data_IF_820452623842
#
_entry.id   IF_820452623842
#
_cell.length_a   1.000
_cell.length_b   1.000
_cell.length_c   1.000
_cell.angle_alpha   90.00
_cell.angle_beta   90.00
_cell.angle_gamma   90.00
#
_symmetry.space_group_name_H-M   'P 1'
#
loop_
_entity.id
_entity.type
_entity.pdbx_description
1 polymer ?
#
# COMPACT_ATOMS: atom_id res chain seq x y z
N UNK A 1 65.42 -40.40 3.60
CA UNK A 1 65.67 -39.99 4.62
C UNK A 1 64.89 -37.92 4.41
N UNK A 2 63.53 -37.65 4.73
CA UNK A 2 63.10 -36.89 4.50
C UNK A 2 62.49 -36.38 5.52
N UNK A 3 62.95 -35.39 6.31
CA UNK A 3 62.59 -34.59 7.24
C UNK A 3 61.66 -33.64 7.10
N UNK A 4 59.73 -33.99 7.63
CA UNK A 4 58.57 -33.67 7.89
C UNK A 4 58.79 -32.72 8.96
N UNK A 5 58.91 -31.17 8.53
CA UNK A 5 58.18 -30.00 9.07
C UNK A 5 56.89 -30.36 9.33
N UNK A 6 55.93 -29.93 10.60
CA UNK A 6 54.94 -29.63 10.54
C UNK A 6 54.86 -28.13 11.54
N UNK A 7 54.51 -27.17 10.41
CA UNK A 7 54.26 -25.58 10.56
C UNK A 7 52.97 -25.63 11.00
N UNK A 8 52.73 -25.15 13.08
CA UNK A 8 51.42 -25.24 13.64
C UNK A 8 51.10 -23.86 13.01
N UNK A 9 50.29 -23.70 12.93
CA UNK A 9 49.19 -22.66 12.23
C UNK A 9 48.24 -22.23 13.14
N UNK A 10 49.25 -21.46 13.93
CA UNK A 10 48.18 -20.93 14.65
C UNK A 10 47.04 -19.78 14.58
N UNK A 11 45.87 -20.53 14.71
CA UNK A 11 44.74 -19.74 14.70
C UNK A 11 44.30 -19.10 15.65
N UNK A 12 44.60 -17.40 15.09
CA UNK A 12 44.05 -16.90 15.89
C UNK A 12 42.79 -16.47 15.85
N UNK A 13 42.45 -16.48 17.32
CA UNK A 13 40.92 -16.28 17.59
C UNK A 13 40.04 -14.74 17.10
N UNK A 14 38.97 -15.49 16.43
CA UNK A 14 38.54 -14.51 15.74
C UNK A 14 37.07 -13.75 16.35
N UNK A 15 37.70 -12.73 16.44
CA UNK A 15 36.87 -11.87 17.90
C UNK A 15 35.19 -11.85 17.26
N UNK A 16 34.36 -11.85 18.60
CA UNK A 16 32.74 -12.03 18.39
C UNK A 16 32.93 -10.72 18.08
N UNK A 17 31.55 -10.29 16.86
CA UNK A 17 31.23 -9.07 16.60
C UNK A 17 30.58 -8.59 17.77
N UNK A 18 31.32 -7.50 17.95
CA UNK A 18 30.48 -7.06 19.48
C UNK A 18 29.07 -6.53 19.32
N UNK A 19 28.22 -7.26 20.51
CA UNK A 19 26.64 -6.96 20.32
C UNK A 19 26.46 -5.68 20.62
N UNK A 20 27.05 -4.71 20.74
CA UNK A 20 27.04 -3.26 20.57
C UNK A 20 26.33 -2.49 19.83
N UNK A 21 25.96 -2.72 18.64
CA UNK A 21 25.15 -1.81 17.30
C UNK A 21 23.40 -1.95 17.79
N UNK A 22 22.97 -2.88 18.49
CA UNK A 22 21.46 -2.50 18.64
C UNK A 22 20.61 -2.22 19.82
N UNK A 23 20.96 -1.86 20.81
CA UNK A 23 20.96 -0.98 22.05
C UNK A 23 20.76 0.60 21.34
N UNK A 24 21.57 1.31 20.21
CA UNK A 24 20.39 2.44 19.75
C UNK A 24 19.55 2.62 19.16
N UNK A 25 19.16 1.59 18.22
CA UNK A 25 18.07 1.68 17.28
C UNK A 25 16.51 1.90 17.50
N UNK A 26 16.46 1.49 19.01
CA UNK A 26 15.04 2.08 19.42
C UNK A 26 14.72 3.35 19.83
N UNK A 27 16.31 3.60 20.25
CA UNK A 27 16.13 5.44 20.91
C UNK A 27 16.30 6.33 20.07
N UNK A 28 17.01 5.91 18.69
CA UNK A 28 17.26 6.55 17.47
C UNK A 28 15.68 6.72 16.90
N UNK A 29 14.86 5.71 16.58
CA UNK A 29 13.54 5.15 15.82
C UNK A 29 12.39 6.23 17.00
N UNK A 30 12.20 6.48 18.07
CA UNK A 30 11.97 7.06 19.09
C UNK A 30 12.44 8.50 18.68
N UNK A 31 13.54 8.76 19.02
CA UNK A 31 13.86 10.35 18.94
C UNK A 31 13.26 10.63 17.61
N UNK A 32 13.48 9.69 16.25
CA UNK A 32 12.51 10.20 14.74
C UNK A 32 11.65 10.39 14.83
N UNK A 33 11.00 9.37 15.38
CA UNK A 33 9.20 9.28 15.70
C UNK A 33 8.94 11.36 16.82
N UNK A 34 9.39 11.09 17.61
CA UNK A 34 9.37 12.55 18.24
C UNK A 34 9.23 13.44 17.31
N UNK A 35 10.71 13.78 17.08
CA UNK A 35 11.11 14.64 15.93
C UNK A 35 9.73 14.40 14.90
N UNK A 36 8.97 13.96 13.97
CA UNK A 36 7.84 13.68 13.38
C UNK A 36 7.03 14.45 13.85
N UNK A 37 6.46 14.39 15.35
CA UNK A 37 5.36 14.89 15.70
C UNK A 37 5.58 16.15 16.71
N UNK A 38 7.02 16.26 17.27
CA UNK A 38 6.95 17.87 17.68
C UNK A 38 7.00 18.70 16.51
N UNK A 39 6.14 19.89 17.10
CA UNK A 39 5.77 20.72 16.01
C UNK A 39 7.01 21.31 16.03
N UNK A 40 7.68 21.77 14.76
CA UNK A 40 8.86 22.58 14.20
C UNK A 40 7.98 24.06 14.40
N UNK A 41 8.76 25.06 15.21
CA UNK A 41 9.11 26.48 15.44
C UNK A 41 8.91 26.98 13.84
N UNK A 42 7.62 27.39 13.85
CA UNK A 42 7.56 28.34 12.04
C UNK A 42 6.65 27.36 11.39
N UNK A 43 5.88 26.20 11.30
CA UNK A 43 5.14 25.87 10.75
C UNK A 43 3.80 26.82 11.78
N UNK A 44 3.06 27.76 10.30
CA UNK A 44 1.79 28.62 10.45
C UNK A 44 0.78 27.50 10.76
N UNK A 45 -0.33 28.00 11.54
CA UNK A 45 -1.34 27.63 11.47
C UNK A 45 -2.13 27.40 10.46
N UNK A 46 -2.86 26.14 10.92
CA UNK A 46 -3.88 25.77 9.46
C UNK A 46 -4.92 26.92 9.01
N UNK A 47 -4.78 27.92 7.85
CA UNK A 47 -5.51 28.84 8.09
C UNK A 47 -7.10 27.73 7.55
N UNK A 48 -8.30 28.72 8.39
CA UNK A 48 -9.76 27.89 8.01
C UNK A 48 -10.30 28.02 6.47
N UNK A 49 -10.52 26.38 5.70
CA UNK A 49 -10.66 26.21 4.39
C UNK A 49 -9.73 25.68 3.99
N UNK A 50 -8.72 25.38 4.21
CA UNK A 50 -7.19 24.74 4.07
C UNK A 50 -7.52 23.34 3.51
N UNK A 51 -8.12 22.88 4.84
CA UNK A 51 -8.46 21.47 4.50
C UNK A 51 -9.37 21.09 3.54
N UNK A 52 -10.30 22.23 3.12
CA UNK A 52 -11.91 21.92 2.42
C UNK A 52 -10.93 22.08 0.79
N UNK A 53 -9.92 22.74 0.64
CA UNK A 53 -9.18 22.81 -0.45
C UNK A 53 -8.23 21.69 -0.88
N UNK A 54 -7.53 20.79 0.36
CA UNK A 54 -7.09 19.98 -0.12
C UNK A 54 -8.33 18.58 -0.27
N UNK A 55 -9.45 18.41 0.20
CA UNK A 55 -10.14 17.59 -0.03
C UNK A 55 -11.08 17.87 -1.08
N UNK A 56 -11.05 18.66 -1.90
CA UNK A 56 -11.11 19.57 -2.69
C UNK A 56 -10.46 18.85 -3.98
N UNK A 57 -9.26 18.93 -3.70
CA UNK A 57 -8.41 18.89 -4.64
C UNK A 57 -8.46 17.01 -4.79
N UNK A 58 -8.37 16.49 -3.83
CA UNK A 58 -8.43 14.79 -3.56
C UNK A 58 -9.51 14.44 -4.51
N UNK A 59 -11.14 15.08 -4.33
CA UNK A 59 -11.64 14.66 -5.09
C UNK A 59 -12.17 14.95 -6.21
N UNK A 60 -10.97 16.02 -7.02
CA UNK A 60 -11.36 16.44 -8.29
C UNK A 60 -10.71 14.99 -8.97
N UNK A 61 -9.38 14.53 -7.90
CA UNK A 61 -8.22 13.93 -8.47
C UNK A 61 -9.18 12.37 -8.86
N UNK A 62 -10.19 12.24 -7.53
CA UNK A 62 -10.68 10.47 -7.67
C UNK A 62 -11.54 10.80 -8.59
N UNK A 63 -12.26 11.98 -9.12
CA UNK A 63 -13.24 11.77 -10.21
C UNK A 63 -12.65 11.66 -11.39
N UNK A 64 -11.61 12.39 -12.01
CA UNK A 64 -10.77 12.57 -12.92
C UNK A 64 -10.51 10.50 -13.40
N UNK A 65 -9.91 9.88 -12.27
CA UNK A 65 -9.44 8.37 -11.95
C UNK A 65 -10.68 7.75 -12.20
N UNK A 66 -11.23 8.01 -11.94
CA UNK A 66 -12.74 7.10 -11.69
C UNK A 66 -13.39 7.55 -13.88
N UNK A 67 -13.77 8.72 -13.83
CA UNK A 67 -13.30 8.81 -14.96
C UNK A 67 -12.86 8.23 -16.38
N UNK A 68 -11.36 8.09 -16.27
CA UNK A 68 -10.52 7.43 -16.61
C UNK A 68 -11.08 5.89 -16.83
N UNK A 69 -11.23 5.31 -15.38
CA UNK A 69 -11.98 4.18 -15.31
C UNK A 69 -12.64 4.15 -16.17
N UNK A 70 -13.80 4.64 -16.02
CA UNK A 70 -15.35 4.63 -16.50
C UNK A 70 -14.92 4.20 -18.18
N UNK A 71 -14.25 4.91 -18.79
CA UNK A 71 -13.56 5.55 -20.17
C UNK A 71 -12.96 4.07 -20.48
N UNK A 72 -11.85 3.63 -19.42
CA UNK A 72 -11.04 2.29 -20.04
C UNK A 72 -12.18 1.00 -20.52
N UNK A 73 -13.14 0.74 -19.07
CA UNK A 73 -14.18 0.28 -19.28
C UNK A 73 -15.24 0.10 -19.87
N UNK A 74 -15.26 1.13 -20.63
CA UNK A 74 -16.34 1.44 -21.83
C UNK A 74 -15.58 0.85 -23.31
N UNK A 75 -14.23 1.66 -22.92
CA UNK A 75 -14.16 1.14 -24.31
C UNK A 75 -13.57 -0.74 -24.89
N UNK A 76 -13.48 -1.22 -23.09
CA UNK A 76 -13.33 -2.49 -23.35
C UNK A 76 -14.37 -3.87 -24.14
N UNK A 77 -15.25 -2.75 -23.75
CA UNK A 77 -17.00 -3.60 -23.33
C UNK A 77 -16.82 -3.32 -24.92
N UNK A 78 -16.95 -1.88 -25.37
CA UNK A 78 -17.68 -1.73 -27.05
C UNK A 78 -16.63 -2.25 -27.87
N UNK A 79 -15.20 -2.44 -27.66
CA UNK A 79 -14.29 -3.62 -28.63
C UNK A 79 -14.50 -4.74 -28.43
N UNK A 80 -15.18 -5.42 -27.44
CA UNK A 80 -15.01 -6.47 -26.93
C UNK A 80 -13.81 -7.18 -26.85
N UNK A 81 -12.75 -6.21 -26.19
CA UNK A 81 -11.38 -6.76 -25.38
C UNK A 81 -11.80 -7.38 -24.26
N UNK A 82 -10.99 -8.79 -24.12
CA UNK A 82 -11.13 -9.37 -23.11
C UNK A 82 -9.98 -8.91 -22.15
N UNK A 83 -9.98 -8.52 -20.60
CA UNK A 83 -9.47 -8.49 -19.46
C UNK A 83 -8.77 -9.13 -18.70
N UNK A 84 -7.49 -8.68 -18.66
CA UNK A 84 -6.52 -9.70 -17.85
C UNK A 84 -5.88 -10.82 -18.34
N UNK A 85 -5.06 -11.60 -17.77
CA UNK A 85 -4.13 -12.44 -18.56
C UNK A 85 -4.82 -13.65 -19.16
N UNK A 86 -6.60 -13.79 -18.63
CA UNK A 86 -7.09 -15.11 -19.52
C UNK A 86 -8.24 -14.42 -20.39
N UNK A 87 -8.45 -12.91 -20.92
CA UNK A 87 -8.95 -12.28 -21.86
C UNK A 87 -10.32 -12.65 -21.22
N UNK A 88 -10.66 -12.26 -20.13
CA UNK A 88 -12.57 -12.04 -19.37
C UNK A 88 -13.04 -10.52 -20.04
N UNK A 89 -14.40 -11.59 -20.44
CA UNK A 89 -15.08 -10.29 -20.96
C UNK A 89 -15.89 -9.49 -19.25
N UNK A 90 -15.39 -8.53 -19.19
CA UNK A 90 -16.28 -8.05 -18.12
C UNK A 90 -17.36 -6.98 -18.64
N UNK A 91 -18.83 -7.44 -18.25
CA UNK A 91 -20.11 -7.05 -17.92
C UNK A 91 -20.38 -5.68 -17.05
N UNK A 92 -19.49 -5.35 -15.99
CA UNK A 92 -20.00 -5.06 -14.67
C UNK A 92 -18.95 -3.86 -14.59
N UNK A 93 -18.86 -2.48 -14.30
CA UNK A 93 -17.59 -1.89 -13.94
C UNK A 93 -17.19 -2.07 -12.02
N UNK A 94 -18.39 -2.52 -11.55
CA UNK A 94 -18.00 -3.06 -10.24
C UNK A 94 -16.70 -4.44 -10.63
N UNK A 95 -17.24 -5.44 -11.23
CA UNK A 95 -15.93 -6.56 -11.43
C UNK A 95 -14.92 -5.96 -12.37
N UNK A 96 -14.89 -4.97 -13.19
CA UNK A 96 -13.86 -4.31 -13.80
C UNK A 96 -12.93 -3.59 -12.32
N UNK A 97 -13.40 -2.64 -11.65
CA UNK A 97 -13.09 -1.97 -10.62
C UNK A 97 -12.19 -2.99 -9.32
N UNK A 98 -12.84 -4.71 -9.50
CA UNK A 98 -12.61 -5.58 -8.87
C UNK A 98 -11.73 -6.81 -9.14
N UNK A 99 -11.11 -6.50 -10.14
CA UNK A 99 -10.32 -7.64 -11.64
C UNK A 99 -9.55 -7.37 -10.23
N UNK A 100 -7.94 -8.48 -11.11
CA UNK A 100 -6.63 -8.61 -10.94
C UNK A 100 -6.79 -8.57 -9.45
N UNK A 101 -5.58 -7.93 -8.65
CA UNK A 101 -5.40 -8.21 -6.88
C UNK A 101 -6.29 -8.36 -6.16
N UNK A 102 -7.67 -7.40 -6.48
CA UNK A 102 -8.89 -7.64 -5.73
C UNK A 102 -9.28 -8.57 -5.54
N UNK A 103 -9.30 -9.42 -6.84
CA UNK A 103 -10.16 -10.76 -6.62
C UNK A 103 -9.42 -11.79 -5.50
N UNK A 104 -8.23 -11.45 -5.56
CA UNK A 104 -7.41 -12.25 -4.03
C UNK A 104 -8.33 -11.76 -3.10
N UNK A 105 -8.30 -10.23 -2.93
CA UNK A 105 -8.58 -9.83 -1.27
C UNK A 105 -10.03 -10.24 -1.63
N UNK A 106 -11.12 -10.15 -2.71
CA UNK A 106 -12.33 -10.26 -2.25
C UNK A 106 -12.61 -12.27 -2.18
N UNK A 107 -12.26 -12.97 -2.29
CA UNK A 107 -11.73 -14.13 -2.46
C UNK A 107 -10.83 -14.81 -1.23
N UNK A 108 -10.15 -13.73 -0.50
CA UNK A 108 -9.71 -13.70 1.13
C UNK A 108 -10.88 -13.38 2.07
N UNK A 109 -11.72 -12.35 1.39
CA UNK A 109 -12.88 -11.73 2.59
C UNK A 109 -14.22 -13.09 2.65
N UNK A 110 -14.49 -13.56 1.18
CA UNK A 110 -15.39 -14.56 1.45
C UNK A 110 -15.37 -16.07 1.88
N UNK A 111 -13.61 -16.18 1.55
CA UNK A 111 -13.28 -17.87 1.95
C UNK A 111 -12.57 -17.64 3.23
N UNK A 112 -11.77 -16.80 3.53
CA UNK A 112 -10.66 -16.72 4.19
C UNK A 112 -9.27 -16.77 3.30
N UNK A 113 -7.88 -17.36 4.06
CA UNK A 113 -6.59 -17.80 3.83
C UNK A 113 -6.81 -19.67 3.69
N UNK A 114 -6.35 -19.85 2.67
CA UNK A 114 -5.96 -21.80 2.65
C UNK A 114 -5.78 -21.83 2.86
N UNK A 115 -6.25 -23.03 4.02
CA UNK A 115 -5.11 -23.79 4.80
C UNK A 115 -4.11 -24.28 4.08
N UNK A 116 -3.92 -24.98 2.76
CA UNK A 116 -2.90 -25.71 2.34
C UNK A 116 -2.54 -24.61 1.33
N UNK A 117 -0.98 -24.47 0.89
CA UNK A 117 -0.52 -23.87 -0.55
C UNK A 117 -0.79 -24.89 -1.23
N UNK A 118 -1.19 -24.03 -2.55
CA UNK A 118 -1.69 -25.31 -3.78
C UNK A 118 -0.51 -24.95 -4.26
N UNK A 119 -0.48 -26.40 -4.56
CA UNK A 119 1.07 -27.54 -5.22
C UNK A 119 0.76 -27.96 -6.09
N UNK A 120 1.76 -27.95 -6.95
CA UNK A 120 1.59 -28.78 -8.53
C UNK A 120 3.16 -29.17 -9.09
N UNK A 121 2.92 -30.33 -8.62
CA UNK A 121 4.08 -31.06 -9.57
C UNK A 121 5.78 -30.39 -8.42
N UNK A 122 5.31 -30.06 -7.31
CA UNK A 122 5.89 -30.03 -6.12
C UNK A 122 6.23 -28.39 -5.95
N UNK A 123 5.32 -27.76 -6.91
CA UNK A 123 5.90 -26.28 -7.34
C UNK A 123 4.58 -25.41 -6.38
N UNK A 124 5.05 -24.32 -5.70
CA UNK A 124 4.03 -23.30 -5.26
C UNK A 124 3.29 -23.08 -6.11
N UNK A 125 2.14 -22.92 -6.27
CA UNK A 125 1.18 -22.08 -7.00
C UNK A 125 0.80 -21.14 -6.62
N UNK A 126 0.38 -20.05 -7.82
CA UNK A 126 0.00 -18.18 -7.38
C UNK A 126 -1.36 -19.21 -6.28
N UNK A 127 -1.21 -17.97 -5.02
CA UNK A 127 -2.35 -18.06 -3.70
C UNK A 127 -2.25 -16.79 -3.03
N UNK A 128 -3.56 -17.05 -2.21
CA UNK A 128 -3.93 -15.81 -1.10
C UNK A 128 -3.01 -14.97 -0.27
N UNK A 129 -1.88 -15.60 0.36
CA UNK A 129 -1.22 -15.75 1.01
C UNK A 129 -0.01 -14.46 0.99
N UNK A 130 0.36 -14.24 -0.55
CA UNK A 130 0.71 -13.31 -0.79
C UNK A 130 0.10 -11.93 -0.24
N UNK A 131 -1.37 -11.69 -0.39
CA UNK A 131 -2.19 -10.66 0.13
C UNK A 131 -2.07 -10.75 1.94
N UNK A 132 -2.22 -9.60 1.70
CA UNK A 132 -2.16 -8.54 3.35
C UNK A 132 -3.85 -8.97 3.66
N UNK A 133 -4.02 -9.28 5.22
CA UNK A 133 -5.50 -9.62 5.46
C UNK A 133 -6.24 -8.06 6.28
N UNK A 134 -5.99 -6.89 5.97
CA UNK A 134 -6.49 -5.79 6.64
C UNK A 134 -7.56 -5.49 5.82
N UNK A 135 -7.23 -5.33 4.32
CA UNK A 135 -8.63 -5.18 3.46
C UNK A 135 -9.86 -6.12 2.74
N UNK A 136 -9.51 -7.40 3.10
CA UNK A 136 -10.41 -8.37 3.09
C UNK A 136 -10.81 -8.51 4.70
N UNK A 137 -10.46 -8.19 5.79
CA UNK A 137 -11.10 -8.16 7.13
C UNK A 137 -11.86 -7.46 6.97
N UNK A 138 -11.39 -5.71 6.41
CA UNK A 138 -12.95 -5.04 7.03
C UNK A 138 -13.75 -4.69 5.28
N UNK A 139 -13.60 -5.42 4.07
CA UNK A 139 -14.37 -5.92 3.04
C UNK A 139 -15.34 -6.49 4.04
N UNK A 140 -15.11 -8.09 4.70
CA UNK A 140 -16.22 -8.96 5.15
C UNK A 140 -16.43 -8.39 6.57
N UNK A 141 -15.96 -7.67 7.13
CA UNK A 141 -16.73 -7.12 8.29
C UNK A 141 -17.95 -5.87 8.14
N UNK A 142 -17.40 -5.04 6.91
CA UNK A 142 -18.46 -4.21 6.68
C UNK A 142 -19.40 -5.15 5.76
N UNK A 143 -19.27 -6.12 4.82
CA UNK A 143 -20.37 -6.62 4.58
C UNK A 143 -21.29 -7.22 5.26
N UNK A 144 -20.76 -8.01 6.67
CA UNK A 144 -21.78 -8.41 7.68
C UNK A 144 -22.28 -7.37 8.27
N UNK A 145 -21.84 -6.28 8.13
CA UNK A 145 -22.88 -4.78 9.15
C UNK A 145 -23.59 -4.65 8.41
N UNK A 146 -23.41 -4.00 6.85
CA UNK A 146 -23.88 -3.47 5.94
C UNK A 146 -24.88 -4.43 5.30
N UNK A 147 -24.99 -5.19 5.31
CA UNK A 147 -25.07 -6.38 3.68
C UNK A 147 -24.61 -5.98 2.42
N UNK A 148 -24.09 -4.93 2.53
CA UNK A 148 -23.88 -4.24 1.16
C UNK A 148 -22.05 -5.29 0.60
N UNK A 149 -22.02 -5.61 -0.82
CA UNK A 149 -21.47 -6.58 -1.06
C UNK A 149 -20.01 -6.18 -1.10
N UNK A 150 -18.97 -6.89 -0.46
CA UNK A 150 -17.60 -7.14 -0.44
C UNK A 150 -16.95 -5.99 -1.11
N UNK A 151 -16.96 -6.61 -2.58
CA UNK A 151 -16.55 -5.16 -3.60
C UNK A 151 -16.64 -3.86 -3.21
N UNK A 152 -18.04 -3.49 -2.96
CA UNK A 152 -18.45 -1.97 -3.06
C UNK A 152 -18.03 -1.64 -1.79
N UNK A 153 -17.82 -2.36 -0.71
CA UNK A 153 -16.85 -1.99 0.39
C UNK A 153 -15.58 -1.74 0.84
N UNK A 154 -14.82 -2.70 -0.59
CA UNK A 154 -13.64 -2.42 -0.84
C UNK A 154 -13.03 -1.36 -1.41
N UNK A 155 -14.04 -0.77 -2.55
CA UNK A 155 -13.97 0.59 -2.98
C UNK A 155 -14.29 1.51 -1.98
N UNK A 156 -14.85 1.79 -1.08
CA UNK A 156 -15.45 2.61 0.45
C UNK A 156 -14.19 2.66 0.45
N UNK A 157 -13.71 1.57 1.32
CA UNK A 157 -12.49 1.73 1.97
C UNK A 157 -11.00 2.13 1.66
N UNK A 158 -11.06 1.90 0.22
CA UNK A 158 -10.01 2.22 -0.44
C UNK A 158 -10.00 4.18 -0.28
N UNK A 159 -11.05 4.34 -1.02
CA UNK A 159 -11.53 6.08 -0.98
C UNK A 159 -11.40 6.39 0.14
N UNK A 160 -11.75 6.17 1.54
CA UNK A 160 -11.25 6.49 2.37
C UNK A 160 -10.17 6.96 2.51
N UNK A 161 -9.32 5.57 2.34
CA UNK A 161 -7.52 5.36 2.69
C UNK A 161 -7.13 6.55 2.20
N UNK A 162 -7.30 6.79 0.88
CA UNK A 162 -6.88 7.55 -0.12
C UNK A 162 -6.83 8.60 0.52
N UNK A 163 -8.15 9.15 0.90
CA UNK A 163 -8.59 10.59 1.52
C UNK A 163 -7.73 10.94 2.45
N UNK A 164 -7.31 10.00 3.75
CA UNK A 164 -6.50 10.20 4.83
C UNK A 164 -4.77 10.10 4.54
N UNK A 165 -4.50 8.96 3.58
CA UNK A 165 -3.41 9.61 3.05
C UNK A 165 -2.99 10.83 2.35
N UNK A 166 -4.30 11.06 1.65
CA UNK A 166 -3.48 12.64 1.20
C UNK A 166 -3.73 13.60 1.69
N UNK A 167 -4.82 13.75 3.00
CA UNK A 167 -4.43 14.89 4.22
C UNK A 167 -3.13 14.45 4.97
N UNK A 168 -2.54 13.14 5.37
CA UNK A 168 -1.33 12.90 6.19
C UNK A 168 -0.29 13.45 5.38
N UNK A 169 -0.55 13.28 4.04
CA UNK A 169 0.63 13.72 3.45
C UNK A 169 1.02 15.09 3.25
N UNK A 170 -0.32 16.04 3.25
CA UNK A 170 -0.80 17.05 3.08
C UNK A 170 0.48 17.84 4.24
N UNK A 171 -0.26 17.14 5.64
CA UNK A 171 0.11 17.49 6.83
C UNK A 171 2.06 17.56 7.08
N UNK A 172 2.11 16.52 6.29
CA UNK A 172 3.50 15.99 6.56
C UNK A 172 4.41 16.90 5.90
N UNK A 173 4.32 17.24 4.35
CA UNK A 173 4.81 18.09 3.35
C UNK A 173 5.08 19.27 4.10
N UNK A 174 3.52 19.97 4.74
CA UNK A 174 4.02 20.88 4.80
C UNK A 174 5.10 21.31 6.48
N UNK A 175 5.59 20.35 7.17
CA UNK A 175 6.60 20.45 7.92
C UNK A 175 7.76 20.10 7.36
N UNK A 176 8.25 19.83 6.52
CA UNK A 176 8.75 19.57 6.01
C UNK A 176 9.59 20.26 4.25
N UNK A 177 8.80 20.81 3.25
CA UNK A 177 8.50 21.61 2.31
C UNK A 177 7.94 22.96 2.89
N UNK A 178 8.81 23.42 1.87
CA UNK A 178 8.09 24.83 1.51
C UNK A 178 6.51 24.74 0.88
N UNK A 179 6.12 25.88 2.04
CA UNK A 179 4.06 26.00 1.24
C UNK A 179 3.60 25.62 -0.30
N UNK A 180 4.48 26.08 -1.55
CA UNK A 180 4.55 25.88 -2.75
C UNK A 180 4.71 24.44 -2.89
N UNK A 181 5.89 23.73 -2.51
CA UNK A 181 5.88 22.75 -2.86
C UNK A 181 4.75 21.27 -1.60
N UNK A 182 4.23 21.85 -1.00
CA UNK A 182 3.40 21.21 0.16
C UNK A 182 2.21 21.08 -1.15
N UNK A 183 1.71 22.33 -1.84
CA UNK A 183 0.52 22.56 -2.66
C UNK A 183 1.19 21.62 -3.73
N UNK A 184 1.90 21.66 -4.72
CA UNK A 184 2.39 20.93 -5.65
C UNK A 184 2.16 19.20 -5.58
N UNK A 185 2.73 18.89 -4.26
CA UNK A 185 2.83 17.50 -3.82
C UNK A 185 1.09 17.10 -3.86
N UNK A 186 0.60 17.55 -3.25
CA UNK A 186 -1.17 17.62 -3.20
C UNK A 186 -1.54 17.27 -4.60
N UNK A 187 -1.27 18.45 -5.34
CA UNK A 187 -1.96 18.70 -6.92
C UNK A 187 -1.75 17.06 -7.37
N UNK A 188 -0.26 16.61 -7.02
CA UNK A 188 0.35 15.64 -7.95
C UNK A 188 -0.35 14.33 -7.28
N UNK A 189 -0.47 14.16 -6.43
CA UNK A 189 -0.79 12.88 -5.62
C UNK A 189 -2.04 11.93 -6.22
N UNK A 190 -2.92 13.22 -6.13
CA UNK A 190 -4.01 12.31 -5.96
C UNK A 190 -4.56 12.13 -8.02
N UNK A 191 -3.58 12.67 -8.80
CA UNK A 191 -3.53 12.11 -9.80
C UNK A 191 -2.70 11.09 -10.49
N UNK A 192 -1.93 11.00 -9.07
CA UNK A 192 -1.01 9.37 -9.50
C UNK A 192 -2.21 8.21 -9.89
N UNK A 193 -1.95 7.23 -10.89
CA UNK A 193 -3.03 6.24 -11.26
C UNK A 193 -2.25 5.32 -10.09
N UNK A 194 -1.65 5.06 -8.90
CA UNK A 194 -1.39 4.21 -8.05
C UNK A 194 -2.26 4.63 -6.74
N UNK A 195 -2.36 5.79 -6.83
CA UNK A 195 -2.95 6.45 -5.39
C UNK A 195 -4.07 6.52 -4.63
#
# INVERSE_FOLDING_TARGET
>A
MVPTSRQDVALSPRRAPSSRRWRGVPRALGAWLADLTSPRVGVDPIASGTLTKVVGIWAIGRAVNFGLLWMFFEISRLADLGFGPFGIHVRSFLTFLTGWDADHYLNIARTGYPIRLPMEEGIVQTNDWAFLPVLPFLERVGSDLTGVNEGIIGVIVSIAASLGATLVLFLLLRRVTTPQASWWGIVLFPFAPLS
#
